data_IF_214186825328
#
_entry.id   IF_214186825328
#
_cell.length_a   1.000
_cell.length_b   1.000
_cell.length_c   1.000
_cell.angle_alpha   90.00
_cell.angle_beta   90.00
_cell.angle_gamma   90.00
#
_symmetry.space_group_name_H-M   'P 1'
#
loop_
_entity.id
_entity.type
_entity.pdbx_description
1 polymer ?
#
# COMPACT_ATOMS: atom_id res chain seq x y z
N UNK A 1 -35.96 -4.96 23.79
CA UNK A 1 -34.55 -4.85 23.24
C UNK A 1 -34.15 -5.57 22.01
N UNK A 2 -34.28 -6.86 22.31
CA UNK A 2 -33.67 -8.03 21.46
C UNK A 2 -34.03 -7.68 19.82
N UNK A 3 -35.27 -7.07 19.43
CA UNK A 3 -35.35 -7.23 17.72
C UNK A 3 -34.65 -5.85 17.26
N UNK A 4 -34.23 -4.73 17.91
CA UNK A 4 -32.76 -4.12 17.29
C UNK A 4 -31.25 -4.23 17.37
N UNK A 5 -30.49 -5.57 17.86
CA UNK A 5 -29.68 -6.04 17.93
C UNK A 5 -29.80 -7.12 16.75
N UNK A 6 -30.82 -7.65 16.44
CA UNK A 6 -30.70 -8.72 15.16
C UNK A 6 -30.77 -8.21 13.32
N UNK A 7 -31.48 -6.50 13.98
CA UNK A 7 -31.55 -6.34 13.15
C UNK A 7 -30.54 -5.23 12.59
N UNK A 8 -29.37 -5.04 13.41
CA UNK A 8 -28.09 -4.39 12.89
C UNK A 8 -26.77 -5.49 13.00
N UNK A 9 -27.17 -6.98 13.24
CA UNK A 9 -26.49 -7.84 13.07
C UNK A 9 -26.41 -7.75 11.30
N UNK A 10 -27.35 -8.16 10.78
CA UNK A 10 -28.33 -9.09 9.77
C UNK A 10 -27.66 -7.41 8.90
N UNK A 11 -28.01 -6.17 9.27
CA UNK A 11 -27.51 -5.28 8.41
C UNK A 11 -25.79 -5.19 7.82
N UNK A 12 -25.06 -5.66 9.39
CA UNK A 12 -23.48 -5.41 9.02
C UNK A 12 -23.26 -6.52 8.94
N UNK A 13 -23.90 -7.37 8.22
CA UNK A 13 -23.33 -8.75 7.38
C UNK A 13 -23.51 -8.48 5.86
N UNK A 14 -24.44 -8.36 5.58
CA UNK A 14 -24.84 -8.00 3.93
C UNK A 14 -24.01 -6.96 3.49
N UNK A 15 -23.88 -5.55 4.27
CA UNK A 15 -22.74 -4.81 4.10
C UNK A 15 -21.25 -5.08 3.88
N UNK A 16 -20.79 -6.14 4.59
CA UNK A 16 -19.50 -7.01 4.70
C UNK A 16 -19.17 -7.37 3.18
N UNK A 17 -20.68 -8.42 2.76
CA UNK A 17 -20.69 -9.17 1.60
C UNK A 17 -20.66 -8.56 0.38
N UNK A 18 -21.44 -7.43 0.50
CA UNK A 18 -21.20 -6.39 -0.45
C UNK A 18 -19.86 -6.01 -0.64
N UNK A 19 -18.85 -5.26 0.12
CA UNK A 19 -18.17 -5.25 0.29
C UNK A 19 -16.59 -6.05 -0.34
N UNK A 20 -16.88 -7.34 0.11
CA UNK A 20 -16.12 -8.38 -0.75
C UNK A 20 -16.77 -8.64 -1.94
N UNK A 21 -17.81 -8.48 -2.47
CA UNK A 21 -18.37 -8.64 -3.53
C UNK A 21 -17.32 -8.29 -4.51
N UNK A 22 -17.15 -6.77 -4.12
CA UNK A 22 -17.14 -5.72 -4.70
C UNK A 22 -15.39 -5.46 -5.53
N UNK A 23 -14.62 -6.30 -3.97
CA UNK A 23 -13.35 -6.49 -4.28
C UNK A 23 -13.32 -7.55 -5.53
N UNK A 24 -13.31 -8.59 -5.17
CA UNK A 24 -13.37 -9.74 -6.30
C UNK A 24 -13.97 -9.46 -7.33
N UNK A 25 -14.93 -8.28 -7.92
CA UNK A 25 -14.64 -8.30 -9.26
C UNK A 25 -14.26 -7.23 -9.61
N UNK A 26 -13.31 -6.03 -8.24
CA UNK A 26 -12.76 -5.12 -9.39
C UNK A 26 -11.35 -6.10 -9.43
N UNK A 27 -10.89 -6.74 -8.77
CA UNK A 27 -9.43 -7.92 -8.74
C UNK A 27 -10.14 -8.52 -9.72
N UNK A 28 -10.89 -9.20 -10.09
CA UNK A 28 -11.14 -10.00 -12.01
C UNK A 28 -11.36 -9.06 -12.45
N UNK A 29 -11.30 -8.11 -12.98
CA UNK A 29 -11.63 -6.66 -13.82
C UNK A 29 -10.23 -6.26 -14.13
N UNK A 30 -9.45 -5.85 -13.06
CA UNK A 30 -7.86 -5.49 -13.28
C UNK A 30 -6.85 -6.80 -13.63
N UNK A 31 -7.37 -8.35 -13.35
CA UNK A 31 -6.41 -9.15 -13.82
C UNK A 31 -6.64 -9.24 -14.89
N UNK A 32 -8.42 -8.82 -16.06
CA UNK A 32 -8.71 -8.82 -17.14
C UNK A 32 -7.76 -7.88 -18.01
N UNK A 33 -7.57 -6.99 -16.98
CA UNK A 33 -7.02 -5.36 -17.88
C UNK A 33 -5.79 -5.94 -18.02
N UNK A 34 -4.35 -6.81 -16.83
CA UNK A 34 -3.28 -6.64 -17.07
C UNK A 34 -3.38 -7.86 -18.38
N UNK A 35 -4.49 -9.02 -18.20
CA UNK A 35 -3.81 -9.74 -19.59
C UNK A 35 -4.09 -8.99 -21.22
N UNK A 36 -4.75 -8.44 -20.68
CA UNK A 36 -4.82 -7.43 -22.00
C UNK A 36 -3.34 -6.64 -22.37
N UNK A 37 -3.12 -6.24 -21.47
CA UNK A 37 -1.33 -5.48 -21.41
C UNK A 37 -0.59 -6.33 -22.09
N UNK A 38 -0.41 -7.45 -21.02
CA UNK A 38 -0.16 -8.19 -21.86
C UNK A 38 -0.08 -9.33 -22.85
N UNK A 39 -1.53 -9.31 -23.93
CA UNK A 39 -1.47 -10.06 -25.23
C UNK A 39 -0.68 -8.88 -26.07
N UNK A 40 -1.14 -7.79 -25.55
CA UNK A 40 -0.55 -6.41 -26.86
C UNK A 40 1.10 -5.98 -26.70
N UNK A 41 1.29 -6.76 -25.63
CA UNK A 41 2.89 -7.01 -25.34
C UNK A 41 3.66 -7.64 -26.36
N UNK A 42 2.92 -9.01 -26.30
CA UNK A 42 3.23 -10.34 -27.01
C UNK A 42 3.09 -9.62 -28.79
N UNK A 43 1.92 -9.07 -29.31
CA UNK A 43 1.30 -8.41 -30.27
C UNK A 43 2.32 -7.56 -30.86
N UNK A 44 3.09 -6.67 -29.79
CA UNK A 44 3.86 -6.20 -30.93
C UNK A 44 5.48 -6.25 -31.73
N UNK A 45 5.59 -7.68 -30.60
CA UNK A 45 6.43 -8.43 -31.46
C UNK A 45 8.12 -8.35 -31.45
N UNK A 46 8.25 -6.92 -30.56
CA UNK A 46 9.77 -6.55 -30.50
C UNK A 46 10.13 -6.89 -28.75
N UNK A 47 9.51 -8.07 -27.92
CA UNK A 47 10.18 -8.60 -27.43
C UNK A 47 8.44 -8.99 -25.95
N UNK A 48 8.51 -9.46 -24.94
CA UNK A 48 7.89 -9.92 -24.10
C UNK A 48 8.18 -9.28 -22.61
N UNK A 49 7.04 -9.32 -22.21
CA UNK A 49 7.20 -8.93 -20.46
C UNK A 49 8.15 -10.35 -19.58
N UNK A 50 8.58 -9.84 -18.42
CA UNK A 50 9.09 -10.66 -17.47
C UNK A 50 8.10 -11.84 -17.36
N UNK A 51 7.30 -11.91 -16.69
CA UNK A 51 6.20 -12.83 -16.56
C UNK A 51 5.76 -14.25 -18.03
N UNK A 52 5.50 -13.36 -18.60
CA UNK A 52 5.01 -14.14 -20.13
C UNK A 52 5.83 -14.57 -20.85
N UNK A 53 7.33 -14.39 -20.57
CA UNK A 53 8.63 -14.70 -21.38
C UNK A 53 8.57 -15.66 -21.32
N UNK A 54 8.68 -16.86 -20.17
CA UNK A 54 8.47 -17.99 -20.84
C UNK A 54 7.70 -18.89 -21.14
N UNK A 55 6.11 -18.66 -20.81
CA UNK A 55 4.71 -19.33 -21.56
C UNK A 55 4.88 -18.76 -23.18
N UNK A 56 5.11 -17.79 -23.27
CA UNK A 56 5.38 -17.34 -24.59
C UNK A 56 6.39 -17.99 -25.21
N UNK A 57 7.30 -18.38 -24.83
CA UNK A 57 8.79 -19.28 -25.72
C UNK A 57 8.10 -20.62 -25.62
N UNK A 58 7.20 -21.13 -24.43
CA UNK A 58 7.33 -22.72 -25.00
C UNK A 58 5.88 -22.51 -25.94
N UNK A 59 4.88 -21.30 -25.93
CA UNK A 59 3.68 -21.41 -27.06
C UNK A 59 4.46 -21.78 -28.07
N UNK A 60 5.38 -20.96 -28.82
CA UNK A 60 6.25 -21.09 -29.72
C UNK A 60 7.12 -22.10 -30.04
N UNK A 61 7.54 -22.60 -28.94
CA UNK A 61 8.27 -24.09 -29.69
C UNK A 61 6.63 -25.92 -29.63
N UNK A 62 5.60 -25.45 -29.92
CA UNK A 62 5.09 -26.34 -29.57
C UNK A 62 5.26 -27.00 -31.20
N UNK A 63 4.94 -28.49 -30.82
CA UNK A 63 5.23 -30.20 -31.65
C UNK A 63 6.53 -29.87 -31.90
N UNK A 64 7.40 -29.16 -31.52
CA UNK A 64 9.20 -29.45 -31.96
C UNK A 64 9.48 -30.41 -30.99
N UNK A 65 10.59 -31.21 -31.06
CA UNK A 65 11.55 -31.83 -30.62
C UNK A 65 12.51 -31.60 -29.98
N UNK A 66 12.60 -31.70 -28.74
CA UNK A 66 13.83 -30.70 -27.99
C UNK A 66 14.44 -32.03 -27.29
N UNK A 67 15.88 -31.79 -27.53
CA UNK A 67 16.59 -32.72 -26.81
C UNK A 67 17.03 -31.97 -25.44
N UNK A 68 17.10 -32.16 -23.96
CA UNK A 68 17.68 -32.06 -23.22
C UNK A 68 18.10 -33.15 -22.25
N UNK A 69 19.19 -32.86 -22.06
CA UNK A 69 19.88 -34.21 -21.05
C UNK A 69 20.27 -35.57 -21.69
N UNK A 70 19.84 -35.87 -23.22
CA UNK A 70 20.19 -37.22 -24.29
C UNK A 70 18.58 -37.61 -23.96
N UNK A 71 17.53 -36.95 -23.35
CA UNK A 71 15.95 -37.12 -23.75
C UNK A 71 15.54 -36.40 -24.77
N UNK A 72 15.11 -36.81 -25.85
CA UNK A 72 13.61 -36.17 -27.06
C UNK A 72 12.41 -36.03 -26.32
N UNK A 73 12.00 -34.85 -25.58
CA UNK A 73 10.42 -34.82 -25.81
C UNK A 73 9.44 -33.77 -26.92
N UNK A 74 8.79 -34.03 -27.14
CA UNK A 74 7.68 -33.06 -27.96
C UNK A 74 6.84 -32.19 -26.53
N UNK A 75 7.18 -30.53 -27.02
CA UNK A 75 6.56 -29.76 -26.59
C UNK A 75 4.94 -29.51 -26.94
N UNK A 76 4.06 -29.98 -25.60
CA UNK A 76 2.57 -30.03 -25.79
C UNK A 76 2.20 -28.48 -26.92
N UNK A 77 1.02 -28.89 -27.72
CA UNK A 77 0.62 -27.87 -28.31
C UNK A 77 -0.15 -26.79 -26.81
N UNK A 78 -0.37 -26.21 -26.32
CA UNK A 78 -0.56 -25.73 -25.68
C UNK A 78 -0.71 -24.42 -25.68
N UNK A 79 -1.86 -23.32 -25.15
CA UNK A 79 -1.98 -22.26 -25.29
C UNK A 79 -1.13 -21.37 -24.71
N UNK A 80 -0.84 -20.28 -24.74
CA UNK A 80 0.21 -19.05 -23.89
C UNK A 80 -0.43 -19.00 -22.50
N UNK A 81 -2.24 -19.31 -21.96
CA UNK A 81 -2.67 -19.15 -21.28
C UNK A 81 -2.14 -20.29 -20.13
N UNK A 82 -2.48 -21.57 -20.71
CA UNK A 82 -2.37 -22.89 -20.41
C UNK A 82 -0.48 -22.78 -19.82
N UNK A 83 0.05 -22.75 -20.75
CA UNK A 83 1.39 -22.44 -19.95
C UNK A 83 1.77 -21.65 -18.82
N UNK A 84 0.92 -20.41 -18.65
CA UNK A 84 1.05 -19.54 -17.53
C UNK A 84 0.09 -20.00 -16.80
N UNK A 85 -0.52 -20.78 -16.63
CA UNK A 85 -1.02 -21.41 -15.47
C UNK A 85 -0.37 -22.56 -15.08
N UNK A 86 0.33 -23.50 -15.87
CA UNK A 86 1.36 -24.11 -15.49
C UNK A 86 2.91 -23.59 -14.62
N UNK A 87 3.09 -22.14 -14.95
CA UNK A 87 4.01 -21.69 -14.50
C UNK A 87 3.52 -20.90 -13.59
N UNK A 88 2.75 -20.69 -13.37
CA UNK A 88 2.15 -20.06 -11.78
C UNK A 88 2.07 -21.28 -10.84
N UNK A 89 1.55 -22.37 -11.02
CA UNK A 89 1.53 -23.51 -10.48
C UNK A 89 2.91 -24.02 -9.94
N UNK A 90 4.06 -23.79 -11.03
CA UNK A 90 5.58 -24.30 -10.24
C UNK A 90 5.81 -23.42 -9.56
N UNK A 91 5.43 -21.69 -9.45
CA UNK A 91 5.72 -20.70 -8.73
C UNK A 91 5.06 -20.99 -7.05
N UNK A 92 3.80 -21.60 -7.33
CA UNK A 92 3.13 -21.89 -5.91
C UNK A 92 4.18 -22.83 -5.33
N UNK A 93 4.61 -23.93 -6.05
CA UNK A 93 5.09 -25.00 -5.49
C UNK A 93 6.52 -24.81 -4.75
N UNK A 94 7.49 -23.59 -5.49
CA UNK A 94 8.73 -23.43 -5.01
C UNK A 94 8.13 -22.21 -3.74
N UNK A 95 6.69 -21.52 -3.59
CA UNK A 95 6.62 -20.96 -2.45
C UNK A 95 6.10 -21.66 -0.93
N UNK A 96 5.86 -23.05 -1.52
CA UNK A 96 5.72 -23.97 -0.50
C UNK A 96 7.12 -24.66 -0.21
N UNK A 97 8.13 -24.80 -0.84
CA UNK A 97 9.33 -25.17 -0.54
C UNK A 97 10.33 -24.17 0.11
N UNK A 98 9.95 -22.79 -0.06
CA UNK A 98 10.74 -21.72 0.63
C UNK A 98 10.37 -22.08 1.75
N UNK A 99 8.84 -21.62 1.53
CA UNK A 99 8.25 -20.54 3.34
C UNK A 99 8.30 -22.06 4.34
N UNK A 100 8.29 -22.88 3.82
CA UNK A 100 8.28 -24.65 4.85
C UNK A 100 6.84 -24.25 5.60
N UNK A 101 7.15 -24.26 6.80
CA UNK A 101 6.29 -24.05 7.75
C UNK A 101 5.37 -22.82 8.04
N UNK A 102 6.06 -22.09 7.37
CA UNK A 102 5.76 -20.25 7.35
C UNK A 102 4.35 -20.44 6.18
N UNK A 103 4.46 -21.31 5.37
CA UNK A 103 3.18 -21.33 4.40
C UNK A 103 2.05 -21.46 4.82
N UNK A 104 1.32 -21.01 4.66
CA UNK A 104 -0.14 -20.50 5.20
C UNK A 104 -0.92 -20.99 4.18
N UNK A 105 -2.30 -22.14 4.42
CA UNK A 105 -2.37 -22.91 3.29
C UNK A 105 -3.87 -21.96 2.64
N UNK A 106 -4.42 -20.53 2.87
CA UNK A 106 -5.12 -19.53 2.53
C UNK A 106 -4.17 -19.25 0.83
N UNK A 107 -2.99 -19.49 0.73
CA UNK A 107 -2.01 -18.90 -0.46
C UNK A 107 -2.41 -20.11 -1.12
N UNK A 108 -2.88 -21.12 -0.78
CA UNK A 108 -3.25 -22.17 -2.41
C UNK A 108 -4.40 -21.24 -2.77
N UNK A 109 -5.20 -20.38 -2.76
CA UNK A 109 -6.13 -19.65 -3.16
C UNK A 109 -5.13 -18.95 -4.60
N UNK A 110 -4.35 -18.47 -3.92
CA UNK A 110 -3.47 -17.94 -6.09
C UNK A 110 -3.74 -19.41 -6.98
N UNK A 111 -3.71 -20.59 -6.61
CA UNK A 111 -3.92 -21.52 -7.46
C UNK A 111 -5.43 -20.81 -8.96
N UNK A 112 -6.38 -20.04 -7.81
CA UNK A 112 -7.54 -19.85 -8.52
C UNK A 112 -7.19 -18.58 -8.88
N UNK A 113 -6.37 -17.58 -8.52
CA UNK A 113 -6.06 -16.49 -9.50
C UNK A 113 -5.08 -16.69 -10.47
N UNK A 114 -4.07 -17.84 -10.59
CA UNK A 114 -3.25 -18.15 -11.90
C UNK A 114 -3.98 -18.47 -12.70
N UNK A 115 -5.15 -19.51 -12.54
CA UNK A 115 -5.78 -20.18 -13.31
C UNK A 115 -6.91 -19.18 -14.26
N UNK A 116 -7.40 -17.99 -13.49
CA UNK A 116 -8.39 -16.67 -14.18
C UNK A 116 -7.44 -16.08 -15.05
N UNK A 117 -5.82 -15.96 -14.43
CA UNK A 117 -5.08 -14.89 -15.39
C UNK A 117 -4.90 -15.51 -16.67
N UNK A 118 -4.31 -16.58 -16.61
CA UNK A 118 -3.97 -17.62 -17.78
C UNK A 118 -5.41 -17.84 -18.71
N UNK A 119 -6.38 -17.97 -18.22
CA UNK A 119 -7.56 -18.13 -19.08
C UNK A 119 -8.00 -16.55 -19.50
N UNK A 120 -7.90 -15.90 -18.75
CA UNK A 120 -7.90 -14.03 -19.21
C UNK A 120 -7.13 -14.32 -20.45
N UNK A 121 -5.41 -14.52 -20.15
CA UNK A 121 -4.21 -14.10 -21.36
C UNK A 121 -4.89 -14.94 -22.84
N UNK A 122 -5.76 -15.79 -22.78
CA UNK A 122 -6.39 -16.90 -24.28
C UNK A 122 -7.17 -15.68 -24.79
N UNK A 123 -8.29 -15.35 -23.62
CA UNK A 123 -9.21 -14.29 -24.18
C UNK A 123 -8.65 -13.09 -24.87
N UNK A 124 -7.31 -12.56 -23.94
CA UNK A 124 -7.13 -11.33 -24.69
C UNK A 124 -6.18 -11.69 -25.82
N UNK A 125 -5.14 -13.02 -26.04
CA UNK A 125 -4.93 -13.18 -27.24
C UNK A 125 -5.68 -13.27 -28.53
N UNK A 126 -6.94 -13.79 -28.30
CA UNK A 126 -8.13 -13.25 -29.31
C UNK A 126 -8.80 -12.43 -29.54
N UNK A 127 -9.20 -11.18 -28.56
CA UNK A 127 -9.30 -10.22 -28.82
C UNK A 127 -8.72 -9.13 -29.25
N UNK A 128 -7.08 -9.41 -29.43
CA UNK A 128 -6.04 -8.62 -29.89
C UNK A 128 -4.94 -9.17 -30.92
N UNK A 129 -6.46 -10.00 -31.93
CA UNK A 129 -5.80 -10.91 -33.24
C UNK A 129 -5.47 -9.63 -33.92
N UNK A 130 -6.49 -8.31 -34.05
CA UNK A 130 -6.17 -7.70 -35.16
C UNK A 130 -4.85 -6.26 -34.92
N UNK A 131 -4.23 -6.35 -33.74
CA UNK A 131 -3.59 -5.46 -33.17
C UNK A 131 -1.91 -6.55 -33.84
N UNK A 132 -1.80 -6.56 -35.09
CA UNK A 132 -0.63 -6.90 -35.93
C UNK A 132 -0.52 -6.06 -36.87
N UNK A 133 1.12 -5.34 -36.99
CA UNK A 133 1.21 -4.57 -37.75
C UNK A 133 2.82 -5.11 -38.95
N UNK A 134 2.43 -4.64 -40.07
CA UNK A 134 2.97 -4.64 -40.61
C UNK A 134 4.88 -4.19 -40.82
N UNK A 135 5.87 -4.87 -41.49
CA UNK A 135 7.31 -4.64 -41.34
C UNK A 135 7.66 -3.20 -41.86
N UNK A 136 6.72 -2.29 -42.57
CA UNK A 136 6.81 -0.87 -42.49
C UNK A 136 7.54 -0.20 -41.28
N UNK A 137 8.28 0.98 -42.25
CA UNK A 137 8.62 2.09 -41.23
C UNK A 137 7.61 2.57 -40.21
N UNK A 138 5.85 2.52 -40.82
CA UNK A 138 5.01 2.76 -40.17
C UNK A 138 4.65 1.96 -39.02
N UNK A 139 4.72 0.42 -39.43
CA UNK A 139 4.33 -0.50 -39.04
C UNK A 139 5.54 -0.16 -37.78
N UNK A 140 6.45 -0.29 -37.84
CA UNK A 140 7.52 -0.38 -36.81
C UNK A 140 7.54 0.59 -35.42
N UNK A 141 7.10 2.08 -36.10
CA UNK A 141 6.18 2.95 -35.43
C UNK A 141 5.17 2.63 -34.25
N UNK A 142 4.52 2.13 -35.22
CA UNK A 142 2.65 1.56 -34.42
C UNK A 142 2.90 0.45 -32.95
N UNK A 143 3.85 -0.76 -33.86
CA UNK A 143 4.46 -1.70 -32.84
C UNK A 143 5.20 -0.72 -31.11
N UNK A 144 6.16 0.35 -31.28
CA UNK A 144 6.28 1.24 -30.10
C UNK A 144 5.31 1.68 -29.72
N UNK A 145 4.46 2.23 -30.18
CA UNK A 145 3.21 2.90 -29.60
C UNK A 145 2.71 2.18 -29.16
N UNK A 146 1.99 1.02 -29.11
CA UNK A 146 1.93 -0.33 -29.31
C UNK A 146 2.51 -0.78 -27.62
N UNK A 147 3.82 -0.95 -27.56
CA UNK A 147 4.32 -1.83 -26.53
C UNK A 147 3.78 -0.86 -25.27
N UNK A 148 4.11 0.85 -25.72
CA UNK A 148 4.23 1.51 -24.52
C UNK A 148 2.58 1.84 -23.92
N UNK A 149 1.50 1.66 -24.57
CA UNK A 149 0.39 1.42 -24.50
C UNK A 149 0.19 0.07 -23.52
N UNK A 150 0.77 -0.96 -24.14
CA UNK A 150 0.64 -2.17 -23.71
C UNK A 150 1.25 -2.26 -21.72
N UNK A 151 2.32 -1.66 -21.81
CA UNK A 151 3.04 -1.15 -20.85
C UNK A 151 1.85 -0.03 -19.53
N UNK A 152 1.71 0.31 -20.14
CA UNK A 152 0.33 1.33 -19.51
C UNK A 152 -0.68 0.86 -18.95
N UNK A 153 -1.51 0.29 -19.95
CA UNK A 153 -2.35 -1.41 -19.44
C UNK A 153 -2.36 -1.83 -18.45
N UNK A 154 -1.31 -2.90 -18.58
CA UNK A 154 -0.53 -3.66 -17.63
C UNK A 154 0.22 -2.66 -16.23
N UNK A 155 0.43 -1.89 -16.27
CA UNK A 155 0.36 -1.01 -14.86
C UNK A 155 -0.75 -0.55 -14.35
N UNK A 156 -1.56 -0.01 -14.94
CA UNK A 156 -2.88 -0.01 -14.72
C UNK A 156 -3.63 -1.16 -13.84
N UNK A 157 -3.43 -2.62 -14.86
CA UNK A 157 -4.16 -3.43 -14.12
C UNK A 157 -3.33 -3.70 -12.65
N UNK A 158 -2.36 -3.81 -12.64
CA UNK A 158 -1.24 -3.92 -11.30
C UNK A 158 -1.76 -2.96 -10.55
N UNK A 159 -1.68 -1.89 -10.81
CA UNK A 159 -2.67 -0.74 -9.45
C UNK A 159 -3.63 -1.02 -9.23
N UNK A 160 -4.53 -1.56 -10.03
CA UNK A 160 -6.04 -1.59 -9.46
C UNK A 160 -5.70 -3.08 -8.58
N UNK A 161 -5.25 -4.22 -9.09
CA UNK A 161 -5.11 -5.65 -8.41
C UNK A 161 -4.65 -4.96 -6.88
N UNK A 162 -3.43 -4.15 -6.86
CA UNK A 162 -2.81 -3.76 -5.78
C UNK A 162 -3.54 -3.05 -4.57
N UNK A 163 -4.45 -2.73 -5.17
CA UNK A 163 -5.65 -1.51 -4.00
C UNK A 163 -6.88 -2.26 -3.88
N UNK A 164 -7.14 -3.41 -4.56
CA UNK A 164 -8.02 -4.44 -4.30
C UNK A 164 -7.76 -5.21 -2.79
N UNK A 165 -6.85 -5.53 -2.41
CA UNK A 165 -6.59 -6.13 -1.49
C UNK A 165 -7.51 -7.41 -1.28
N UNK A 166 -7.16 -8.38 -2.21
CA UNK A 166 -7.87 -9.36 -2.58
C UNK A 166 -6.98 -10.66 -2.37
N UNK A 167 -6.35 -10.99 -3.53
CA UNK A 167 -5.82 -12.05 -3.71
C UNK A 167 -4.10 -11.78 -4.63
N UNK A 168 -2.99 -12.32 -4.11
CA UNK A 168 -1.63 -12.23 -5.06
C UNK A 168 -1.93 -12.99 -6.60
N UNK A 169 -1.23 -12.68 -7.65
CA UNK A 169 -0.93 -13.53 -8.54
C UNK A 169 -0.08 -14.50 -7.60
N UNK A 170 0.61 -15.83 -8.35
CA UNK A 170 1.54 -16.56 -8.14
C UNK A 170 3.24 -15.95 -8.31
N UNK A 171 3.20 -15.06 -9.22
CA UNK A 171 4.20 -14.71 -9.60
C UNK A 171 4.74 -13.61 -8.43
N UNK A 172 4.18 -12.64 -7.75
CA UNK A 172 3.72 -11.70 -6.96
C UNK A 172 4.06 -12.13 -5.06
N UNK A 173 3.24 -13.39 -5.37
CA UNK A 173 3.38 -14.42 -3.73
C UNK A 173 4.59 -15.06 -3.92
N UNK A 174 5.12 -15.41 -4.90
CA UNK A 174 6.77 -15.96 -4.84
C UNK A 174 7.91 -14.52 -4.91
N UNK A 175 7.35 -13.38 -4.91
CA UNK A 175 8.25 -12.73 -4.77
C UNK A 175 8.45 -12.16 -2.97
N UNK A 176 7.05 -11.92 -2.40
CA UNK A 176 6.81 -11.76 -1.01
C UNK A 176 7.90 -13.06 -0.28
N UNK A 177 7.57 -14.17 -1.05
CA UNK A 177 8.17 -15.38 -0.39
C UNK A 177 9.94 -15.32 -0.13
N UNK A 178 10.04 -15.02 -1.35
CA UNK A 178 11.11 -14.41 -1.64
C UNK A 178 12.06 -13.36 -0.56
N UNK A 179 11.46 -12.24 -0.45
CA UNK A 179 11.69 -11.20 0.42
C UNK A 179 11.64 -11.58 1.83
N UNK A 180 11.01 -12.06 2.38
CA UNK A 180 10.54 -12.44 3.93
C UNK A 180 11.74 -13.66 4.09
N UNK A 181 12.14 -14.47 3.37
CA UNK A 181 13.41 -15.17 3.84
C UNK A 181 14.91 -14.61 3.28
N UNK A 182 14.95 -14.32 2.39
CA UNK A 182 16.76 -13.38 1.96
C UNK A 182 16.52 -12.00 2.76
N UNK A 183 15.64 -11.59 3.23
CA UNK A 183 15.11 -10.32 4.11
C UNK A 183 15.47 -8.96 3.10
N UNK A 184 15.63 -9.26 2.05
CA UNK A 184 15.32 -8.34 1.44
C UNK A 184 14.02 -7.26 0.78
N UNK A 185 13.92 -6.01 0.49
CA UNK A 185 13.05 -5.45 0.59
C UNK A 185 12.49 -5.82 -1.00
N UNK A 186 11.21 -5.95 -1.22
CA UNK A 186 9.97 -6.59 -1.97
C UNK A 186 10.40 -5.92 -3.28
N UNK A 187 10.62 -4.66 -3.72
CA UNK A 187 11.55 -3.94 -4.91
C UNK A 187 12.72 -4.94 -5.37
N UNK A 188 13.48 -4.82 -4.23
CA UNK A 188 14.68 -5.41 -5.10
C UNK A 188 14.22 -7.30 -5.18
N UNK A 189 13.57 -7.78 -4.33
CA UNK A 189 13.23 -9.26 -4.66
C UNK A 189 12.47 -9.69 -6.01
N UNK A 190 11.88 -7.86 -6.37
CA UNK A 190 10.70 -8.26 -7.68
C UNK A 190 11.61 -8.33 -8.27
N UNK A 191 12.45 -7.19 -8.67
CA UNK A 191 13.89 -7.27 -9.44
C UNK A 191 14.83 -8.05 -9.90
N UNK A 192 15.12 -9.13 -8.87
CA UNK A 192 15.87 -10.59 -8.96
C UNK A 192 14.80 -11.36 -9.80
N UNK A 193 14.10 -11.47 -9.27
CA UNK A 193 12.80 -12.41 -9.77
C UNK A 193 12.84 -12.65 -11.43
N UNK A 194 12.09 -10.77 -11.81
CA UNK A 194 12.25 -10.48 -13.09
C UNK A 194 13.34 -11.04 -13.81
N UNK A 195 14.48 -10.55 -13.63
CA UNK A 195 16.03 -10.49 -14.12
C UNK A 195 15.76 -12.19 -14.19
N UNK A 196 15.79 -13.17 -13.44
CA UNK A 196 15.81 -14.49 -13.25
C UNK A 196 14.98 -15.11 -14.29
N UNK A 197 13.91 -14.45 -14.34
CA UNK A 197 12.56 -14.91 -15.07
C UNK A 197 12.93 -14.59 -17.14
N UNK A 198 13.63 -13.65 -17.02
CA UNK A 198 14.06 -13.40 -18.31
C UNK A 198 15.07 -14.05 -19.02
N UNK A 199 16.27 -14.24 -17.99
CA UNK A 199 17.49 -15.43 -17.92
C UNK A 199 16.98 -16.94 -18.14
N UNK A 200 16.30 -17.48 -17.55
CA UNK A 200 15.69 -18.65 -18.01
C UNK A 200 15.28 -18.88 -19.14
N UNK A 201 14.17 -17.62 -19.57
CA UNK A 201 13.32 -17.73 -20.91
C UNK A 201 13.98 -17.00 -21.81
N UNK A 202 14.91 -17.02 -21.34
CA UNK A 202 16.07 -16.20 -22.60
C UNK A 202 17.16 -17.71 -23.02
N UNK A 203 17.23 -18.84 -21.97
CA UNK A 203 17.83 -20.23 -22.03
C UNK A 203 17.14 -21.08 -22.95
N UNK A 204 15.67 -20.74 -22.48
CA UNK A 204 14.62 -21.66 -23.51
C UNK A 204 15.14 -21.06 -24.51
N UNK A 205 14.29 -19.96 -24.68
CA UNK A 205 14.77 -19.74 -26.04
C UNK A 205 15.82 -20.17 -26.95
N UNK A 206 17.16 -19.88 -26.73
CA UNK A 206 17.99 -20.28 -27.24
C UNK A 206 17.79 -21.93 -27.47
N UNK A 207 17.79 -22.77 -26.44
CA UNK A 207 17.28 -24.06 -26.69
C UNK A 207 16.18 -24.59 -27.65
N UNK A 208 15.33 -23.96 -27.81
CA UNK A 208 14.49 -24.62 -28.57
C UNK A 208 14.58 -23.68 -29.96
N UNK A 209 15.27 -23.12 -30.61
CA UNK A 209 15.54 -22.27 -31.70
C UNK A 209 16.92 -22.43 -32.09
N UNK A 210 17.81 -22.17 -31.17
CA UNK A 210 19.06 -22.36 -31.68
C UNK A 210 19.65 -21.35 -32.59
N UNK A 211 18.97 -20.14 -32.46
CA UNK A 211 19.17 -18.82 -32.78
C UNK A 211 18.58 -17.90 -31.92
N UNK A 212 19.32 -16.66 -31.75
CA UNK A 212 18.77 -15.64 -30.91
C UNK A 212 17.62 -15.07 -31.77
N UNK A 213 16.20 -14.88 -30.93
CA UNK A 213 14.81 -13.92 -31.72
C UNK A 213 14.57 -12.56 -30.75
N UNK A 214 15.49 -11.64 -31.62
CA UNK A 214 14.85 -9.96 -31.31
C UNK A 214 13.34 -9.99 -30.69
N UNK A 215 12.10 -10.89 -31.53
CA UNK A 215 10.99 -10.65 -31.30
C UNK A 215 10.56 -11.45 -29.86
N UNK A 216 11.51 -12.37 -29.42
CA UNK A 216 11.12 -12.98 -28.06
C UNK A 216 11.72 -12.25 -26.82
N UNK A 217 13.09 -12.24 -26.82
CA UNK A 217 14.07 -11.37 -26.26
C UNK A 217 14.49 -10.41 -26.67
N UNK A 218 13.61 -9.08 -26.40
CA UNK A 218 14.24 -7.93 -27.25
C UNK A 218 13.64 -6.46 -26.58
N UNK A 219 13.48 -5.37 -27.34
CA UNK A 219 13.56 -4.34 -26.46
C UNK A 219 12.85 -4.10 -25.51
N UNK A 220 11.39 -4.84 -26.07
CA UNK A 220 10.35 -4.14 -25.35
C UNK A 220 10.46 -5.33 -23.82
N UNK A 221 11.33 -6.25 -23.73
CA UNK A 221 11.43 -7.15 -22.44
C UNK A 221 12.40 -6.24 -21.63
N UNK A 222 13.33 -5.34 -22.04
CA UNK A 222 13.95 -4.12 -21.33
C UNK A 222 12.94 -2.91 -20.65
N UNK A 223 12.25 -2.75 -21.77
CA UNK A 223 11.65 -1.32 -21.79
C UNK A 223 10.37 -1.77 -20.42
N UNK A 224 9.95 -2.90 -20.72
CA UNK A 224 8.68 -3.58 -19.89
C UNK A 224 9.10 -3.36 -18.49
N UNK A 225 10.04 -4.02 -18.38
CA UNK A 225 10.82 -4.13 -16.81
C UNK A 225 10.82 -2.68 -16.30
N UNK A 226 10.90 -1.40 -16.64
CA UNK A 226 11.33 -0.30 -16.29
C UNK A 226 9.74 0.48 -16.09
N UNK A 227 8.96 0.29 -17.01
CA UNK A 227 8.29 1.21 -17.56
C UNK A 227 6.77 0.89 -16.77
N UNK A 228 6.75 -0.50 -17.00
CA UNK A 228 5.49 -0.44 -16.21
C UNK A 228 5.66 -0.88 -14.63
N UNK A 229 6.86 -1.01 -14.15
CA UNK A 229 6.94 0.03 -12.57
C UNK A 229 7.12 1.50 -12.35
N UNK A 230 7.35 2.14 -13.49
CA UNK A 230 7.00 3.48 -13.06
C UNK A 230 4.86 3.65 -13.44
N UNK A 231 4.83 3.18 -14.58
CA UNK A 231 2.92 3.23 -14.76
C UNK A 231 2.15 2.75 -14.05
N UNK A 232 2.70 2.06 -12.90
CA UNK A 232 1.97 1.54 -11.62
C UNK A 232 2.13 2.38 -10.79
N UNK A 233 3.35 3.00 -10.52
CA UNK A 233 3.92 4.34 -9.21
C UNK A 233 2.50 5.15 -10.38
N UNK A 234 2.70 5.58 -11.25
CA UNK A 234 1.78 7.01 -11.54
C UNK A 234 0.13 6.73 -11.22
N UNK A 235 -0.40 5.56 -11.82
CA UNK A 235 -1.56 4.88 -11.56
C UNK A 235 -1.67 5.19 -9.87
N UNK A 236 -0.93 4.47 -9.17
CA UNK A 236 -1.17 4.34 -7.85
C UNK A 236 -1.45 5.09 -7.42
N UNK A 237 -1.10 6.88 -7.45
CA UNK A 237 -1.42 8.16 -7.31
C UNK A 237 -2.60 8.51 -7.90
N UNK A 238 -3.09 8.03 -8.77
CA UNK A 238 -4.55 8.28 -9.62
C UNK A 238 -5.87 8.24 -9.44
N UNK A 239 -5.53 6.41 -8.87
CA UNK A 239 -6.58 5.37 -8.31
C UNK A 239 -7.60 5.87 -7.12
N UNK A 240 -6.96 6.90 -5.96
CA UNK A 240 -7.12 7.15 -4.79
C UNK A 240 -8.97 7.13 -4.43
N UNK A 241 -9.75 7.22 -5.73
CA UNK A 241 -11.19 7.61 -5.66
C UNK A 241 -11.81 6.35 -5.25
N UNK A 242 -10.69 5.10 -6.23
CA UNK A 242 -11.43 3.42 -6.15
C UNK A 242 -11.36 3.14 -4.87
N UNK A 243 -10.09 3.63 -3.92
CA UNK A 243 -9.80 3.20 -2.59
C UNK A 243 -11.85 3.40 -1.45
N UNK A 244 -12.14 4.48 -1.90
CA UNK A 244 -13.99 5.23 -1.50
C UNK A 244 -14.76 3.91 -2.10
N UNK A 245 -14.63 3.39 -3.51
CA UNK A 245 -15.42 2.33 -3.60
C UNK A 245 -15.05 0.77 -3.20
N UNK A 246 -13.53 0.57 -2.56
CA UNK A 246 -13.37 -0.38 -2.20
C UNK A 246 -13.53 -0.88 -0.88
N UNK A 247 -13.75 0.30 0.20
CA UNK A 247 -13.60 0.10 1.87
C UNK A 247 -13.92 1.34 2.22
N UNK A 248 -14.52 1.47 3.09
CA UNK A 248 -14.45 2.22 3.91
C UNK A 248 -13.64 1.92 5.28
N UNK A 249 -11.88 2.00 4.55
CA UNK A 249 -11.10 1.77 5.59
C UNK A 249 -10.98 2.62 6.94
N UNK A 250 -11.40 3.64 6.78
CA UNK A 250 -12.11 4.36 7.76
C UNK A 250 -13.04 3.69 9.04
N UNK A 251 -13.69 2.42 8.67
CA UNK A 251 -14.53 1.58 9.32
C UNK A 251 -13.62 0.62 10.03
N UNK A 252 -12.81 -0.07 9.54
CA UNK A 252 -12.55 -1.03 9.59
C UNK A 252 -11.73 -1.37 10.86
N UNK A 253 -10.79 -0.40 10.83
CA UNK A 253 -9.62 -0.19 12.09
C UNK A 253 -10.12 0.58 13.57
N UNK A 254 -10.97 1.83 13.02
CA UNK A 254 -11.34 2.93 14.07
C UNK A 254 -12.60 2.25 14.49
N UNK A 255 -13.55 1.38 14.39
CA UNK A 255 -14.81 0.86 14.53
C UNK A 255 -14.43 -0.15 15.51
N UNK A 256 -13.50 -1.40 15.10
CA UNK A 256 -13.34 -2.13 16.27
C UNK A 256 -12.85 -1.35 17.84
N UNK A 257 -12.03 -0.07 17.75
CA UNK A 257 -12.00 0.72 18.65
C UNK A 257 -13.22 1.67 19.08
N UNK A 258 -14.53 0.76 18.70
CA UNK A 258 -16.03 1.96 19.59
C UNK A 258 -16.79 2.00 21.13
N UNK A 259 -15.94 1.14 21.49
CA UNK A 259 -16.67 0.62 22.84
C UNK A 259 -16.94 1.76 23.88
N UNK A 260 -16.00 2.66 23.93
CA UNK A 260 -16.46 3.76 25.08
C UNK A 260 -17.01 4.97 25.05
N UNK A 261 -18.17 5.33 25.58
CA UNK A 261 -18.78 6.78 25.33
C UNK A 261 -17.89 7.83 25.67
N UNK A 262 -17.68 8.57 25.02
CA UNK A 262 -17.09 9.94 25.85
C UNK A 262 -17.84 10.51 27.02
N UNK A 263 -17.33 10.86 28.01
CA UNK A 263 -17.52 11.64 29.09
C UNK A 263 -17.66 13.41 28.35
N UNK A 264 -18.64 13.80 28.44
CA UNK A 264 -19.05 15.11 28.46
C UNK A 264 -18.09 16.12 28.94
N UNK A 265 -17.56 16.05 29.92
CA UNK A 265 -17.43 16.90 30.47
C UNK A 265 -15.54 16.62 30.58
N UNK A 266 -14.93 15.53 29.64
CA UNK A 266 -13.99 15.59 29.76
C UNK A 266 -13.48 16.28 28.41
N UNK A 267 -11.78 17.18 28.43
CA UNK A 267 -11.90 17.70 27.18
C UNK A 267 -10.46 17.05 26.85
N UNK A 268 -10.22 17.10 24.80
CA UNK A 268 -9.22 16.51 24.82
C UNK A 268 -8.79 17.48 23.48
N UNK A 269 -6.86 17.65 23.62
CA UNK A 269 -6.53 18.40 22.21
C UNK A 269 -5.65 17.13 21.91
N UNK A 270 -5.78 17.23 20.24
CA UNK A 270 -5.01 16.31 19.72
C UNK A 270 -4.06 17.56 18.87
N UNK A 271 -3.04 17.27 18.63
CA UNK A 271 -1.63 18.19 17.85
C UNK A 271 -1.36 16.97 16.58
N UNK A 272 -1.90 17.46 15.32
CA UNK A 272 -0.55 17.11 14.12
C UNK A 272 0.57 18.61 13.84
N UNK A 273 1.55 17.89 13.76
CA UNK A 273 2.85 18.95 13.77
C UNK A 273 3.66 18.52 12.48
N UNK A 274 4.15 19.40 11.66
CA UNK A 274 5.02 18.78 10.93
C UNK A 274 6.45 19.27 11.67
N UNK A 275 7.68 18.39 11.03
CA UNK A 275 9.14 18.44 11.41
C UNK A 275 9.67 19.32 11.91
N UNK A 276 10.04 19.95 12.89
CA UNK A 276 11.04 21.12 12.89
C UNK A 276 9.68 22.55 13.36
N UNK A 277 8.56 22.19 13.09
CA UNK A 277 7.17 23.29 13.22
C UNK A 277 7.07 23.33 14.91
N UNK A 278 7.84 23.12 15.87
CA UNK A 278 7.96 23.59 17.40
C UNK A 278 6.34 22.82 17.94
N UNK A 279 5.99 22.14 16.86
CA UNK A 279 4.51 21.41 17.54
C UNK A 279 4.27 20.47 19.16
N UNK A 280 5.60 20.16 19.07
CA UNK A 280 6.46 19.08 20.09
C UNK A 280 6.06 19.92 21.58
N UNK A 281 6.89 21.38 21.11
CA UNK A 281 6.84 22.15 22.28
C UNK A 281 5.85 22.88 22.82
N UNK A 282 5.36 23.56 21.74
CA UNK A 282 4.04 23.81 21.80
C UNK A 282 3.04 23.37 22.89
N UNK A 283 2.91 21.86 22.63
CA UNK A 283 1.84 20.97 23.49
C UNK A 283 2.26 20.35 24.66
N UNK A 284 3.68 20.46 24.79
CA UNK A 284 3.72 20.89 26.09
C UNK A 284 3.63 21.53 26.94
N UNK A 285 4.18 22.85 26.50
CA UNK A 285 4.08 24.08 27.24
C UNK A 285 2.38 23.99 27.42
N UNK A 286 1.23 23.91 26.53
CA UNK A 286 0.14 24.04 26.28
C UNK A 286 -0.80 23.00 27.80
N UNK A 287 0.11 21.53 27.58
CA UNK A 287 -0.63 20.96 28.71
C UNK A 287 -0.04 21.51 30.21
N UNK A 288 0.96 21.80 30.18
CA UNK A 288 1.36 22.73 31.57
C UNK A 288 0.77 24.09 31.55
N UNK A 289 0.54 24.92 31.18
CA UNK A 289 -0.28 25.69 31.17
C UNK A 289 -1.76 25.29 31.81
N UNK A 290 -2.46 24.32 31.10
CA UNK A 290 -4.12 23.92 31.40
C UNK A 290 -3.67 23.29 32.54
N UNK A 291 -2.80 22.39 33.43
CA UNK A 291 -2.46 21.45 34.37
C UNK A 291 -3.47 20.47 33.45
N UNK A 292 -2.77 19.71 32.44
CA UNK A 292 -3.53 18.50 32.20
C UNK A 292 -2.20 17.75 31.52
N UNK A 293 -2.28 16.07 31.57
CA UNK A 293 -1.25 15.24 31.11
C UNK A 293 -0.68 15.69 29.40
N UNK A 294 0.28 15.72 29.30
CA UNK A 294 0.86 15.46 27.72
C UNK A 294 1.19 14.14 27.43
N UNK A 295 0.61 13.50 26.38
CA UNK A 295 0.84 12.15 25.90
C UNK A 295 1.39 12.04 24.61
N UNK A 296 2.77 12.02 24.22
CA UNK A 296 3.90 11.51 23.37
C UNK A 296 4.15 9.87 23.43
N UNK A 297 5.77 9.65 24.09
CA UNK A 297 6.74 8.39 24.05
C UNK A 297 5.66 7.43 25.20
N UNK A 298 4.65 8.19 26.45
CA UNK A 298 3.71 7.07 26.93
C UNK A 298 3.11 6.12 26.00
N UNK A 299 2.56 6.47 24.91
CA UNK A 299 1.56 5.58 24.29
C UNK A 299 2.34 4.53 23.43
N UNK A 300 3.58 4.92 23.19
CA UNK A 300 4.74 4.08 22.47
C UNK A 300 5.07 3.22 23.95
N UNK A 301 5.36 3.54 24.97
CA UNK A 301 5.63 2.67 25.63
C UNK A 301 4.06 1.65 26.55
N UNK A 302 3.02 2.32 26.28
CA UNK A 302 2.05 1.38 26.80
C UNK A 302 1.50 0.48 25.38
N UNK A 303 1.90 0.92 24.36
CA UNK A 303 1.48 0.10 23.25
C UNK A 303 2.83 -1.20 23.45
N UNK A 304 3.89 -1.07 23.53
CA UNK A 304 4.86 -2.01 23.99
C UNK A 304 4.49 -3.03 24.96
N UNK A 305 3.95 -2.26 25.87
CA UNK A 305 3.98 -3.48 27.14
C UNK A 305 2.61 -4.31 27.13
N UNK A 306 1.42 -3.56 26.59
CA UNK A 306 0.73 -4.44 25.53
C UNK A 306 1.15 -5.45 24.70
N UNK A 307 1.57 -5.28 23.94
CA UNK A 307 1.93 -6.45 22.84
C UNK A 307 3.55 -6.97 23.22
N UNK A 308 4.35 -6.93 24.41
CA UNK A 308 5.37 -7.54 24.60
C UNK A 308 6.25 -7.43 23.68
N UNK A 309 6.34 -6.13 23.13
CA UNK A 309 7.32 -5.85 22.32
C UNK A 309 8.44 -4.73 22.34
N UNK A 310 9.51 -4.70 22.26
CA UNK A 310 10.47 -3.25 22.81
C UNK A 310 9.38 -2.20 22.26
N UNK A 311 9.98 -1.32 22.94
CA UNK A 311 9.89 0.32 22.28
C UNK A 311 10.69 0.56 21.70
N UNK A 312 11.51 0.28 21.41
CA UNK A 312 12.33 0.89 19.99
C UNK A 312 11.45 0.43 18.51
N UNK A 313 11.51 -1.08 18.71
CA UNK A 313 10.81 -1.60 17.50
C UNK A 313 9.30 -0.73 17.55
N UNK A 314 8.22 -0.46 18.44
CA UNK A 314 7.44 -0.41 18.11
C UNK A 314 7.82 1.52 17.58
N UNK A 315 8.93 2.27 17.86
CA UNK A 315 9.07 3.62 17.70
C UNK A 315 9.62 3.50 16.33
N UNK A 316 10.45 2.48 15.79
CA UNK A 316 11.11 1.68 14.40
C UNK A 316 9.85 1.74 13.59
N UNK A 317 9.39 1.27 13.81
CA UNK A 317 7.77 0.64 12.78
C UNK A 317 7.31 2.03 12.36
N UNK A 318 6.80 2.75 13.45
CA UNK A 318 6.48 4.33 13.30
C UNK A 318 7.20 4.71 12.21
N UNK A 319 8.59 4.78 12.69
CA UNK A 319 9.39 5.78 11.28
C UNK A 319 9.95 5.23 10.28
N UNK A 320 9.59 3.89 9.59
CA UNK A 320 10.44 3.20 8.73
C UNK A 320 9.05 3.25 7.58
N UNK A 321 7.95 3.49 7.55
CA UNK A 321 7.39 3.71 6.62
C UNK A 321 7.93 4.50 5.48
N UNK A 322 8.49 3.75 4.32
CA UNK A 322 8.64 4.39 3.36
C UNK A 322 8.02 3.93 2.23
N UNK A 323 7.95 5.08 1.36
CA UNK A 323 6.90 4.46 -0.13
C UNK A 323 6.88 3.26 -0.53
N UNK A 324 8.72 2.51 -0.41
CA UNK A 324 8.51 0.89 -0.52
C UNK A 324 8.19 0.28 0.22
N UNK A 325 8.06 0.24 1.07
CA UNK A 325 7.53 -0.98 2.52
C UNK A 325 5.92 -0.13 2.51
N UNK A 326 5.54 0.99 2.22
CA UNK A 326 3.85 0.89 1.56
C UNK A 326 3.57 0.43 0.81
N UNK A 327 4.19 -0.03 -0.26
CA UNK A 327 3.43 -1.09 -1.23
C UNK A 327 4.13 -2.38 -0.46
N UNK A 328 5.04 -2.60 -0.12
CA UNK A 328 5.23 -4.24 0.33
C UNK A 328 4.34 -4.63 1.61
N UNK A 329 3.91 -3.62 2.60
CA UNK A 329 2.97 -3.93 3.52
C UNK A 329 2.00 -4.13 2.64
N UNK A 330 1.39 -3.02 1.77
CA UNK A 330 -0.37 -3.44 1.31
C UNK A 330 0.15 -4.59 0.35
N UNK A 331 1.53 -5.42 0.11
CA UNK A 331 1.55 -6.46 -0.95
C UNK A 331 1.72 -7.99 0.25
N UNK A 332 2.59 -7.43 0.73
CA UNK A 332 2.39 -8.68 2.30
C UNK A 332 1.15 -8.90 2.92
N UNK A 333 0.59 -7.51 3.09
CA UNK A 333 -0.57 -8.45 4.06
C UNK A 333 -1.86 -8.99 3.31
N UNK A 334 -1.37 -8.50 1.72
CA UNK A 334 -2.46 -9.37 1.08
C UNK A 334 -2.44 -10.62 0.85
N UNK A 335 -1.63 -11.33 1.86
CA UNK A 335 -1.63 -13.26 1.81
C UNK A 335 -2.89 -13.63 2.76
N UNK A 336 -3.33 -13.33 3.36
CA UNK A 336 -4.33 -13.39 4.75
C UNK A 336 -5.36 -12.27 4.55
N UNK A 337 -6.74 -13.04 4.14
CA UNK A 337 -8.12 -11.86 4.30
C UNK A 337 -8.03 -10.96 5.71
N UNK A 338 -8.31 -9.84 5.29
CA UNK A 338 -8.36 -8.89 6.33
C UNK A 338 -9.30 -9.60 7.61
N UNK A 339 -9.51 -10.16 7.93
CA UNK A 339 -10.65 -11.04 9.30
C UNK A 339 -9.14 -11.83 10.09
N UNK A 340 -8.28 -12.55 9.57
CA UNK A 340 -7.68 -13.73 9.65
C UNK A 340 -6.32 -13.67 9.77
N UNK A 341 -5.77 -12.35 10.11
CA UNK A 341 -4.22 -11.86 10.94
C UNK A 341 -3.78 -10.48 10.59
N UNK A 342 -3.52 -9.83 11.58
CA UNK A 342 -3.39 -8.04 11.71
C UNK A 342 -2.32 -8.42 11.33
N UNK A 343 -1.39 -7.69 10.34
CA UNK A 343 0.27 -6.97 10.52
C UNK A 343 0.54 -6.83 11.72
N UNK A 344 1.73 -6.76 12.09
CA UNK A 344 2.05 -6.51 13.38
C UNK A 344 2.05 -4.58 13.58
N UNK A 345 2.12 -4.02 12.31
CA UNK A 345 1.76 -2.66 12.29
C UNK A 345 0.71 -2.64 12.52
N UNK A 346 -0.32 -3.45 12.08
CA UNK A 346 -1.76 -2.92 12.03
C UNK A 346 -1.95 -3.28 13.83
N UNK A 347 -1.62 -4.18 14.25
CA UNK A 347 -2.28 -4.60 15.69
C UNK A 347 -0.98 -3.05 16.20
N UNK A 348 0.16 -2.70 16.40
CA UNK A 348 0.67 -1.70 17.02
C UNK A 348 -0.79 -0.36 16.82
N UNK A 349 -1.08 -0.32 15.40
CA UNK A 349 -2.12 0.77 15.54
C UNK A 349 -3.31 0.38 16.01
N UNK A 350 -3.98 -0.48 16.05
CA UNK A 350 -4.82 -0.69 16.93
C UNK A 350 -4.76 -0.90 18.47
N UNK A 351 -3.74 -1.46 18.88
CA UNK A 351 -3.70 -1.42 19.83
C UNK A 351 -3.42 0.39 20.64
N UNK A 352 -2.96 1.27 19.79
CA UNK A 352 -2.28 2.52 19.79
C UNK A 352 -4.02 3.32 19.96
N UNK A 353 -4.69 3.03 19.18
CA UNK A 353 -6.52 3.43 18.97
C UNK A 353 -6.47 3.57 20.06
N UNK A 354 -6.71 1.66 21.41
CA UNK A 354 -7.32 1.45 22.26
C UNK A 354 -6.91 2.32 23.21
N UNK A 355 -5.19 2.65 23.45
CA UNK A 355 -4.79 3.40 24.30
C UNK A 355 -4.97 5.31 24.31
N UNK A 356 -5.11 5.41 22.83
CA UNK A 356 -5.69 6.80 22.60
C UNK A 356 -7.09 7.23 23.44
N UNK A 357 -8.11 6.06 22.66
CA UNK A 357 -9.68 6.54 23.26
C UNK A 357 -9.64 6.07 24.53
N UNK A 358 -9.11 5.42 25.35
CA UNK A 358 -9.39 5.03 27.09
C UNK A 358 -8.19 6.18 27.22
N UNK A 359 -7.07 6.87 27.28
CA UNK A 359 -7.06 7.98 28.11
C UNK A 359 -7.68 9.26 27.82
N UNK A 360 -8.28 9.48 26.55
CA UNK A 360 -9.06 10.80 26.38
C UNK A 360 -10.55 10.17 27.01
N UNK A 361 -10.66 9.21 27.46
CA UNK A 361 -12.20 8.51 28.45
C UNK A 361 -12.05 9.06 29.45
N UNK A 362 -10.88 9.00 30.11
CA UNK A 362 -10.48 9.15 31.52
C UNK A 362 -9.97 10.32 31.90
N UNK A 363 -9.47 11.09 31.51
CA UNK A 363 -9.14 12.87 31.77
C UNK A 363 -9.14 13.85 30.90
N UNK A 364 -8.99 14.83 30.91
CA UNK A 364 -8.51 15.77 29.96
C UNK A 364 -7.40 15.76 29.59
N UNK A 365 -7.07 16.09 28.09
CA UNK A 365 -5.21 15.80 28.07
C UNK A 365 -4.79 16.58 26.64
N UNK A 366 -3.33 16.68 26.41
CA UNK A 366 -2.95 16.87 25.50
C UNK A 366 -2.36 15.38 24.48
N UNK A 367 -2.61 15.17 23.49
CA UNK A 367 -2.10 13.91 22.68
C UNK A 367 -1.40 14.28 21.70
N UNK A 368 -0.75 14.14 20.91
CA UNK A 368 0.81 14.40 19.87
C UNK A 368 0.61 13.50 18.88
N UNK A 369 -0.06 13.56 17.64
CA UNK A 369 0.53 12.75 16.25
C UNK A 369 -0.37 11.67 16.22
N UNK A 370 0.26 10.38 16.10
CA UNK A 370 -0.50 9.23 15.94
C UNK A 370 -1.85 8.82 15.58
N UNK A 371 -2.06 9.65 14.69
CA UNK A 371 -3.56 9.85 13.71
C UNK A 371 -4.64 10.18 14.94
N UNK A 372 -4.23 10.77 15.94
CA UNK A 372 -5.27 10.95 17.17
C UNK A 372 -6.85 11.91 16.86
N UNK A 373 -6.45 12.86 15.90
CA UNK A 373 -7.28 13.39 15.77
C UNK A 373 -8.44 12.85 14.88
N UNK A 374 -8.25 11.64 14.36
CA UNK A 374 -9.43 10.96 13.62
C UNK A 374 -9.43 9.90 15.01
N UNK A 375 -8.69 9.13 15.43
CA UNK A 375 -9.33 8.11 16.15
C UNK A 375 -10.09 8.72 16.87
N UNK A 376 -10.35 10.07 17.39
CA UNK A 376 -11.48 11.03 18.38
C UNK A 376 -12.03 11.51 17.49
N UNK A 377 -12.37 11.27 15.80
CA UNK A 377 -13.06 12.31 15.26
C UNK A 377 -14.55 12.18 16.02
N UNK A 378 -14.95 11.40 16.70
CA UNK A 378 -16.41 11.34 17.11
C UNK A 378 -16.56 11.43 18.50
N UNK A 379 -15.33 12.50 19.32
CA UNK A 379 -15.62 12.95 20.61
C UNK A 379 -16.30 14.05 20.55
N UNK A 380 -17.27 14.38 21.49
CA UNK A 380 -17.17 15.83 21.61
C UNK A 380 -16.87 16.86 21.81
N UNK A 381 -15.56 16.66 22.77
CA UNK A 381 -14.93 17.83 22.99
C UNK A 381 -13.64 17.89 22.68
N UNK A 382 -13.49 17.17 22.15
CA UNK A 382 -11.79 17.16 20.81
C UNK A 382 -11.63 18.12 19.91
N UNK A 383 -10.67 19.10 20.11
CA UNK A 383 -9.83 19.98 19.59
C UNK A 383 -8.98 19.98 19.14
N UNK A 384 -9.14 19.77 17.44
CA UNK A 384 -7.66 18.87 16.28
C UNK A 384 -6.82 20.20 16.28
N UNK A 385 -5.84 20.13 15.94
CA UNK A 385 -4.95 21.37 16.06
C UNK A 385 -3.77 20.39 14.98
N UNK A 386 -3.46 21.14 14.00
CA UNK A 386 -2.12 21.42 13.10
C UNK A 386 -0.93 22.34 13.05
N UNK A 387 0.10 22.17 13.34
CA UNK A 387 1.23 23.04 13.68
C UNK A 387 2.07 22.94 12.39
N UNK A 388 1.90 23.35 11.35
CA UNK A 388 2.81 24.27 10.20
C UNK A 388 4.19 25.54 10.50
N UNK A 389 4.88 25.51 9.77
CA UNK A 389 6.03 26.16 9.89
C UNK A 389 6.54 26.45 8.36
N UNK A 390 7.34 27.60 8.14
CA UNK A 390 7.90 27.94 7.22
C UNK A 390 9.22 27.06 7.19
N UNK A 391 9.84 26.45 5.89
CA UNK A 391 11.05 25.44 5.91
C UNK A 391 12.15 25.94 6.19
N UNK A 392 12.17 27.65 6.10
CA UNK A 392 13.72 27.80 7.17
C UNK A 392 13.38 28.36 7.98
N UNK A 393 12.54 28.11 9.16
CA UNK A 393 12.06 28.07 10.56
C UNK A 393 12.18 26.72 10.97
N UNK A 394 11.96 25.95 10.31
CA UNK A 394 11.53 24.09 10.93
C UNK A 394 13.15 24.05 10.50
N UNK A 395 14.08 24.32 9.46
CA UNK A 395 15.44 24.20 9.50
C UNK A 395 16.46 24.64 10.57
N UNK A 396 16.44 25.85 10.32
CA UNK A 396 17.20 26.41 11.64
C UNK A 396 17.32 25.86 12.92
N UNK A 397 15.69 25.27 13.57
CA UNK A 397 15.44 24.26 14.83
C UNK A 397 15.89 22.90 14.68
N UNK A 398 15.76 22.54 13.35
CA UNK A 398 16.38 20.72 13.53
C UNK A 398 17.98 20.93 13.54
N UNK A 399 18.39 21.97 12.89
CA UNK A 399 20.26 22.47 12.70
C UNK A 399 20.36 22.48 14.35
N UNK A 400 19.77 23.65 15.67
CA UNK A 400 20.27 23.69 16.68
C UNK A 400 20.15 22.21 17.40
N UNK A 401 18.77 21.30 17.44
CA UNK A 401 18.31 20.42 18.30
C UNK A 401 19.33 19.30 17.87
N UNK A 402 19.56 18.76 16.81
CA UNK A 402 20.25 17.44 16.09
C UNK A 402 21.44 17.72 15.58
N UNK A 403 22.50 19.18 15.89
CA UNK A 403 23.71 19.44 15.15
C UNK A 403 23.37 18.82 13.64
N UNK A 404 22.85 18.92 12.79
CA UNK A 404 22.60 18.78 11.34
C UNK A 404 23.11 19.90 10.75
N UNK A 405 23.87 19.97 9.50
CA UNK A 405 23.87 20.45 8.57
C UNK A 405 22.49 21.36 7.77
N UNK A 406 22.97 22.41 7.08
CA UNK A 406 21.46 22.69 6.25
C UNK A 406 20.88 22.08 5.21
N UNK A 407 21.89 21.10 4.60
CA UNK A 407 21.18 20.03 3.70
C UNK A 407 21.32 18.78 4.02
N UNK A 408 21.33 18.16 5.13
CA UNK A 408 20.96 17.40 5.84
C UNK A 408 19.61 17.44 6.62
N UNK A 409 19.62 18.75 7.68
CA UNK A 409 18.14 19.45 7.77
C UNK A 409 16.80 19.40 6.80
N UNK A 410 17.39 20.03 5.64
CA UNK A 410 16.35 19.60 4.76
C UNK A 410 16.04 18.33 4.58
N UNK A 411 16.93 17.73 3.91
CA UNK A 411 16.37 16.00 3.94
C UNK A 411 15.80 15.75 4.76
N UNK A 412 16.04 15.55 6.18
CA UNK A 412 15.49 14.97 6.99
C UNK A 412 14.07 15.65 7.54
N UNK A 413 13.71 16.87 7.49
CA UNK A 413 12.55 17.30 7.43
C UNK A 413 11.41 17.14 6.66
N UNK A 414 11.83 16.79 5.29
CA UNK A 414 11.15 16.41 3.88
C UNK A 414 11.24 14.79 4.32
N UNK A 415 11.61 13.93 4.50
CA UNK A 415 11.84 12.72 4.99
C UNK A 415 10.41 11.97 6.08
N UNK A 416 10.59 12.66 7.27
CA UNK A 416 9.83 12.84 8.49
C UNK A 416 8.66 13.40 8.10
N UNK A 417 8.51 14.08 7.02
CA UNK A 417 6.72 14.81 7.11
C UNK A 417 6.42 14.23 6.05
N UNK A 418 7.03 13.01 5.05
CA UNK A 418 6.49 12.45 3.69
C UNK A 418 5.90 11.00 4.99
N UNK A 419 6.77 10.56 6.11
CA UNK A 419 6.77 9.16 6.69
C UNK A 419 5.39 9.67 7.36
N UNK A 420 5.30 10.50 8.00
CA UNK A 420 3.96 11.28 8.80
C UNK A 420 2.76 11.29 7.97
N UNK A 421 2.66 11.91 6.49
CA UNK A 421 1.81 11.49 5.94
C UNK A 421 1.55 10.03 5.45
N UNK A 422 2.03 9.76 5.09
CA UNK A 422 2.30 8.28 4.55
C UNK A 422 1.74 7.43 5.63
N UNK A 423 1.79 7.74 6.76
CA UNK A 423 1.15 6.76 7.76
C UNK A 423 0.11 7.34 8.03
N UNK A 424 -0.23 8.43 8.05
CA UNK A 424 -1.49 8.97 8.16
C UNK A 424 -2.54 8.70 7.11
N UNK A 425 -2.25 8.57 6.01
CA UNK A 425 -2.78 8.23 4.91
C UNK A 425 -2.92 6.94 4.81
N UNK A 426 -2.18 5.70 5.25
CA UNK A 426 -2.29 4.35 5.34
C UNK A 426 -3.81 4.04 6.21
N UNK A 427 -3.90 5.02 7.45
CA UNK A 427 -5.01 4.64 8.42
C UNK A 427 -6.46 5.19 8.24
N UNK A 428 -6.45 6.19 7.33
CA UNK A 428 -7.37 6.98 7.27
C UNK A 428 -7.88 6.91 5.86
N UNK A 429 -6.98 7.31 4.44
CA UNK A 429 -7.30 7.53 3.50
C UNK A 429 -6.75 8.99 3.34
N UNK A 430 -6.69 9.90 3.96
CA UNK A 430 -6.88 11.33 3.59
C UNK A 430 -5.57 12.01 3.88
N UNK A 431 -5.32 12.97 3.21
CA UNK A 431 -4.64 13.63 3.23
C UNK A 431 -4.28 14.61 4.76
N UNK A 432 -2.98 14.13 5.15
CA UNK A 432 -2.18 14.46 6.39
C UNK A 432 -2.32 16.47 6.59
N UNK A 433 -2.34 16.96 5.17
CA UNK A 433 -1.98 18.40 5.29
C UNK A 433 -3.47 18.82 4.88
N UNK A 434 -4.63 18.42 4.99
CA UNK A 434 -6.12 19.29 4.97
C UNK A 434 -6.03 19.42 5.78
N UNK A 435 -6.49 20.96 5.56
CA UNK A 435 -6.60 21.51 6.25
C UNK A 435 -8.11 21.43 6.81
N UNK A 436 -9.13 20.80 6.24
CA UNK A 436 -10.65 20.37 6.68
C UNK A 436 -10.57 19.18 7.79
N UNK A 437 -9.22 18.63 7.90
CA UNK A 437 -9.31 17.37 8.96
C UNK A 437 -8.59 17.98 10.55
N UNK A 438 -8.67 19.86 10.73
CA UNK A 438 -8.41 19.77 11.76
C UNK A 438 -9.01 21.07 12.24
N UNK A 439 -10.08 21.69 13.33
CA UNK A 439 -10.10 22.65 13.55
C UNK A 439 -9.39 23.80 13.71
N UNK A 440 -8.20 23.45 14.05
CA UNK A 440 -7.21 24.95 13.82
C UNK A 440 -6.08 24.80 13.09
N UNK A 441 -5.52 25.32 12.16
CA UNK A 441 -4.02 25.24 11.80
C UNK A 441 -3.27 26.46 12.02
N UNK A 442 -2.61 26.38 12.72
CA UNK A 442 -1.15 27.24 12.83
C UNK A 442 -0.14 27.27 12.59
N UNK A 443 0.84 28.24 11.58
CA UNK A 443 1.99 28.44 11.11
C UNK A 443 2.92 29.80 12.65
N UNK A 444 3.60 28.01 13.09
CA UNK A 444 4.41 28.66 14.22
C UNK A 444 5.16 29.67 13.83
N UNK A 445 6.35 29.87 12.69
CA UNK A 445 7.31 30.77 12.60
C UNK A 445 6.96 32.00 12.12
N UNK A 446 5.51 31.74 11.89
CA UNK A 446 4.76 33.76 11.92
C UNK A 446 4.60 34.29 13.19
N UNK A 447 3.77 32.90 13.98
CA UNK A 447 3.37 33.75 15.88
C UNK A 447 4.29 32.92 16.95
N UNK A 448 5.81 32.92 16.48
CA UNK A 448 6.19 32.24 17.32
C UNK A 448 5.43 31.38 18.14
N UNK A 449 6.23 30.42 19.10
CA UNK A 449 6.22 29.27 20.01
C UNK A 449 4.98 29.81 21.23
N UNK A 450 5.35 31.04 21.89
CA UNK A 450 4.92 31.70 23.01
C UNK A 450 3.25 31.99 22.79
N UNK A 451 3.25 32.66 21.50
CA UNK A 451 1.88 33.27 21.00
C UNK A 451 1.04 31.85 20.62
N UNK A 452 2.11 31.31 19.76
CA UNK A 452 0.75 30.22 19.48
C UNK A 452 0.41 29.37 20.33
N UNK A 453 0.63 29.42 21.46
CA UNK A 453 0.14 28.89 23.08
C UNK A 453 -0.88 29.52 23.43
N UNK A 454 -0.64 30.68 23.52
CA UNK A 454 -1.99 31.87 24.13
C UNK A 454 -3.00 31.58 23.17
N UNK A 455 -3.03 31.66 21.95
CA UNK A 455 -3.99 32.03 20.82
C UNK A 455 -4.68 30.20 21.04
N UNK A 456 -4.24 29.06 21.40
CA UNK A 456 -4.91 27.84 21.55
C UNK A 456 -5.60 27.82 22.69
N UNK A 457 -4.76 28.84 23.78
CA UNK A 457 -5.80 28.57 24.89
C UNK A 457 -7.15 29.33 24.89
N UNK A 458 -6.89 30.38 24.14
CA UNK A 458 -8.22 31.43 23.65
C UNK A 458 -8.87 31.09 22.82
N UNK A 459 -8.84 29.90 21.90
CA UNK A 459 -9.13 29.17 21.07
C UNK A 459 -9.96 28.18 21.82
N UNK A 460 -9.36 27.47 22.76
CA UNK A 460 -9.83 26.37 23.79
C UNK A 460 -11.33 27.05 24.60
N UNK A 461 -10.75 28.17 24.88
CA UNK A 461 -11.94 28.75 25.80
C UNK A 461 -13.28 29.17 25.12
N UNK A 462 -12.81 29.74 23.95
CA UNK A 462 -14.19 29.41 23.03
C UNK A 462 -14.92 28.58 22.86
N UNK A 463 -14.27 27.55 22.60
CA UNK A 463 -14.61 26.05 22.08
C UNK A 463 -15.70 25.93 23.22
N UNK A 464 -15.06 25.93 24.14
CA UNK A 464 -15.71 25.26 25.38
C UNK A 464 -16.83 25.90 25.71
N UNK A 465 -17.43 27.38 25.69
CA UNK A 465 -18.53 28.00 25.59
C UNK A 465 -19.65 27.53 24.80
N UNK A 466 -19.50 27.18 23.44
CA UNK A 466 -20.09 26.79 22.39
C UNK A 466 -20.15 25.30 22.55
N UNK A 467 -19.97 24.76 22.93
CA UNK A 467 -19.66 23.03 23.63
C UNK A 467 -21.07 22.81 24.76
N UNK A 468 -20.99 24.02 25.39
CA UNK A 468 -21.72 24.10 26.82
C UNK A 468 -23.20 24.85 26.29
N UNK A 469 -23.53 25.79 25.41
CA UNK A 469 -24.56 26.28 24.65
C UNK A 469 -25.47 25.24 23.87
N UNK A 470 -26.57 24.92 23.91
CA UNK A 470 -27.63 24.06 23.27
C UNK A 470 -27.50 24.66 21.46
N UNK A 471 -27.37 24.34 20.56
CA UNK A 471 -27.51 24.93 19.36
C UNK A 471 -28.53 24.89 19.12
N UNK A 472 -29.37 26.14 18.63
CA UNK A 472 -30.67 26.89 18.38
C UNK A 472 -30.97 26.31 17.36
#
# INVERSE_FOLDING_TARGET
MTSKRVSLTVNNNINTIQVILRRYTIFAASLFIMSIGVALTLRSDLGSSAISLIPYVWSLAKETHVGIFGMTFIVPSWTIGQYTICMNTILILLQIVLLRKNFKKIQLLQMVTGFLFGMFIDIAMILTSWCVWDSSVLGYVLRIIQLFAACAILGLGIACEVRCNALLLPGEGFCVALSKITGLDFGKAKIYNDITLVAIGAIFAFCFFHTWKWNIVGVATLVSMVFVGVMVRFFSFRLNWLDVILVNKETTYLSECAEEVPNKNIFTITIGREFGSGGHEIGMKLAKQLGIPFYDNKIITETSKKLGINPASVKQMEQNISTSKLLEHIITDRQVPAYMDLSEDDKIFITQCQIIRNLASQRSCVIIGRVANQILKDYPNCLKLFIISDIDFARHRVMAEFSYNEDKATKEINRINRVRANHYWQYTGKNWNDAGQYDLVINSSSLGIRNSVNLIVEAINSFRRTSNEEPD
#
